data_IF_577943291831
#
_entry.id   IF_577943291831
#
_cell.length_a   1.000
_cell.length_b   1.000
_cell.length_c   1.000
_cell.angle_alpha   90.00
_cell.angle_beta   90.00
_cell.angle_gamma   90.00
#
_symmetry.space_group_name_H-M   'P 1'
#
loop_
_entity.id
_entity.type
_entity.pdbx_description
1 polymer ?
#
# COMPACT_ATOMS: atom_id res chain seq x y z
N UNK A 1 3.75 -10.61 16.53
CA UNK A 1 2.32 -11.06 16.00
C UNK A 1 1.66 -9.91 16.32
N UNK A 2 1.69 -8.75 14.41
CA UNK A 2 0.93 -7.37 14.70
C UNK A 2 -0.89 -7.78 14.80
N UNK A 3 -0.80 -6.72 15.53
CA UNK A 3 -2.61 -6.54 15.93
C UNK A 3 -3.33 -6.61 14.61
N UNK A 4 -3.81 -7.90 14.02
CA UNK A 4 -4.23 -7.56 12.75
C UNK A 4 -5.90 -7.11 13.26
N UNK A 5 -6.11 -6.05 12.42
CA UNK A 5 -7.47 -4.76 12.71
C UNK A 5 -6.66 -3.31 12.69
N UNK A 6 -5.17 -3.29 12.70
CA UNK A 6 -4.85 -1.73 12.85
C UNK A 6 -5.09 -0.59 12.18
N UNK A 7 -6.07 -0.98 10.90
CA UNK A 7 -6.22 -0.08 9.98
C UNK A 7 -5.25 -0.02 9.27
N UNK A 8 -4.65 -0.49 9.23
CA UNK A 8 -3.74 0.23 7.79
C UNK A 8 -4.48 -0.87 6.03
N UNK A 9 -4.81 -1.62 6.18
CA UNK A 9 -5.61 -1.70 4.68
C UNK A 9 -6.84 -1.09 4.79
N UNK A 10 -7.84 -0.79 5.83
CA UNK A 10 -8.42 0.22 5.68
C UNK A 10 -7.95 1.31 5.23
N UNK A 11 -6.58 1.98 5.83
CA UNK A 11 -6.62 3.38 5.27
C UNK A 11 -5.88 3.54 3.97
N UNK A 12 -5.58 2.46 3.20
CA UNK A 12 -4.73 2.06 1.56
C UNK A 12 -6.25 2.54 0.81
N UNK A 13 -7.40 1.60 1.31
CA UNK A 13 -8.69 1.75 0.76
C UNK A 13 -9.17 3.26 0.77
N UNK A 14 -9.28 3.68 1.67
CA UNK A 14 -9.76 5.12 2.15
C UNK A 14 -8.77 5.83 0.87
N UNK A 15 -7.44 5.69 0.89
CA UNK A 15 -6.63 6.39 -0.18
C UNK A 15 -7.00 6.22 -1.76
N UNK A 16 -7.54 4.55 -1.92
CA UNK A 16 -8.00 4.58 -3.05
C UNK A 16 -9.52 5.43 -3.32
N UNK A 17 -10.06 5.51 -2.14
CA UNK A 17 -11.23 6.05 -2.94
C UNK A 17 -12.66 4.35 -2.96
N UNK A 18 -12.03 3.87 -2.42
CA UNK A 18 -12.75 2.27 -2.60
C UNK A 18 -13.57 2.24 -1.10
N UNK A 19 -13.29 3.13 -0.18
CA UNK A 19 -14.55 3.57 1.47
C UNK A 19 -14.03 4.71 1.44
N UNK A 20 -15.63 5.08 1.79
CA UNK A 20 -15.27 6.24 2.52
C UNK A 20 -15.20 6.61 4.10
N UNK A 21 -14.05 7.36 4.27
CA UNK A 21 -13.74 7.91 5.81
C UNK A 21 -15.30 8.07 6.54
N UNK A 22 -15.02 7.77 7.86
CA UNK A 22 -16.83 8.40 8.73
C UNK A 22 -16.61 9.48 8.74
N UNK A 23 -15.15 10.21 8.89
CA UNK A 23 -14.97 11.76 9.09
C UNK A 23 -13.80 12.07 8.83
N UNK A 24 -13.62 12.96 8.05
CA UNK A 24 -12.73 13.92 7.61
C UNK A 24 -12.98 13.92 6.18
N UNK A 25 -11.44 14.59 5.04
CA UNK A 25 -11.69 14.52 3.51
C UNK A 25 -10.85 14.11 3.08
N UNK A 26 -10.14 13.61 2.09
CA UNK A 26 -9.10 13.82 1.59
C UNK A 26 -9.04 14.87 0.30
N UNK A 27 -8.44 15.16 0.63
CA UNK A 27 -7.79 16.32 -0.28
C UNK A 27 -6.31 15.95 -1.41
N UNK A 28 -6.94 15.53 -2.58
CA UNK A 28 -5.87 15.33 -3.75
C UNK A 28 -6.17 16.04 -5.43
N UNK A 29 -5.10 16.27 -5.37
CA UNK A 29 -5.33 16.62 -7.16
C UNK A 29 -6.32 16.18 -8.07
N UNK A 30 -7.55 16.27 -8.86
CA UNK A 30 -8.18 15.59 -9.62
C UNK A 30 -7.37 14.76 -10.45
N UNK A 31 -6.53 15.10 -11.09
CA UNK A 31 -5.89 14.67 -12.17
C UNK A 31 -4.91 13.57 -11.68
N UNK A 32 -4.68 13.30 -10.43
CA UNK A 32 -3.87 11.88 -9.52
C UNK A 32 -4.71 10.97 -10.05
N UNK A 33 -3.57 9.89 -10.67
CA UNK A 33 -3.77 8.77 -10.78
C UNK A 33 -3.01 7.80 -9.51
N UNK A 34 -4.30 7.04 -8.86
CA UNK A 34 -3.74 6.32 -7.99
C UNK A 34 -4.09 4.94 -8.31
N UNK A 35 -2.83 3.75 -8.17
CA UNK A 35 -3.13 2.61 -8.51
C UNK A 35 -3.07 2.14 -7.18
N UNK A 36 -4.08 0.69 -7.15
CA UNK A 36 -4.15 0.06 -5.63
C UNK A 36 -4.12 -1.51 -6.00
N UNK A 37 -3.36 -2.06 -5.29
CA UNK A 37 -3.31 -3.69 -5.45
C UNK A 37 -4.47 -4.30 -4.79
N UNK A 38 -5.72 -5.07 -5.52
CA UNK A 38 -6.59 -5.26 -4.72
C UNK A 38 -6.33 -6.71 -4.66
N UNK A 39 -7.14 -7.19 -3.17
CA UNK A 39 -6.89 -8.41 -3.28
C UNK A 39 -8.06 -9.78 -3.44
N UNK A 40 -9.14 -8.82 -4.15
CA UNK A 40 -10.09 -9.56 -4.88
C UNK A 40 -10.01 -9.81 -6.57
N UNK A 41 -9.83 -10.87 -6.90
CA UNK A 41 -9.64 -11.11 -8.49
C UNK A 41 -10.49 -11.31 -9.04
N UNK A 42 -11.19 -10.32 -10.44
CA UNK A 42 -12.50 -11.20 -10.59
C UNK A 42 -11.34 -10.84 -12.16
N UNK A 43 -11.33 -11.88 -12.73
CA UNK A 43 -10.74 -12.01 -14.24
C UNK A 43 -11.75 -12.64 -14.81
N UNK A 44 -12.09 -11.97 -16.24
CA UNK A 44 -12.58 -12.45 -17.18
C UNK A 44 -11.52 -14.12 -17.64
N UNK A 45 -12.81 -14.83 -17.58
CA UNK A 45 -12.48 -16.49 -18.50
C UNK A 45 -12.23 -16.15 -19.68
N UNK A 46 -11.62 -16.81 -20.36
CA UNK A 46 -10.82 -16.98 -21.79
C UNK A 46 -9.85 -16.35 -22.21
N UNK A 47 -9.23 -15.35 -20.98
CA UNK A 47 -7.95 -14.60 -21.78
C UNK A 47 -6.55 -15.28 -21.08
N UNK A 48 -5.52 -14.84 -22.14
CA UNK A 48 -4.18 -15.61 -21.81
C UNK A 48 -3.14 -14.50 -20.91
N UNK A 49 -2.16 -14.92 -20.18
CA UNK A 49 -1.53 -13.82 -19.53
C UNK A 49 -1.36 -12.82 -19.69
N UNK A 50 -1.09 -12.35 -21.57
CA UNK A 50 -0.57 -11.40 -22.08
C UNK A 50 -1.87 -10.51 -22.26
N UNK A 51 -2.84 -10.78 -22.86
CA UNK A 51 -3.96 -10.13 -23.24
C UNK A 51 -4.36 -9.84 -22.22
N UNK A 52 -4.54 -10.31 -20.59
CA UNK A 52 -5.09 -10.26 -19.30
C UNK A 52 -4.04 -9.10 -19.05
N UNK A 53 -2.74 -8.93 -19.05
CA UNK A 53 -1.83 -7.79 -19.04
C UNK A 53 -2.09 -6.84 -19.50
N UNK A 54 -2.21 -6.93 -21.17
CA UNK A 54 -2.37 -5.92 -21.97
C UNK A 54 -3.95 -4.82 -21.44
N UNK A 55 -4.93 -5.24 -20.46
CA UNK A 55 -6.13 -4.82 -19.94
C UNK A 55 -5.15 -3.14 -19.17
N UNK A 56 -4.10 -3.25 -18.91
CA UNK A 56 -3.23 -2.11 -18.19
C UNK A 56 -3.27 -0.40 -18.86
N UNK A 57 -3.53 -1.01 -20.43
CA UNK A 57 -3.19 -0.05 -21.67
C UNK A 57 -4.30 0.38 -22.26
N UNK A 58 -5.24 0.62 -21.60
CA UNK A 58 -6.62 1.18 -21.98
C UNK A 58 -6.47 2.13 -23.07
N UNK A 59 -5.89 3.03 -22.72
CA UNK A 59 -6.35 4.60 -23.64
C UNK A 59 -5.22 4.32 -25.19
N UNK A 60 -4.11 2.79 -24.85
CA UNK A 60 -3.51 2.53 -26.47
C UNK A 60 -4.31 1.91 -26.87
N UNK A 61 -5.24 1.35 -26.38
CA UNK A 61 -6.00 0.04 -27.10
C UNK A 61 -7.14 1.13 -27.74
N UNK A 62 -7.52 1.86 -26.95
CA UNK A 62 -8.70 2.98 -27.76
C UNK A 62 -7.72 3.24 -28.95
N UNK A 63 -7.02 3.95 -28.72
CA UNK A 63 -5.73 4.41 -29.85
C UNK A 63 -5.84 3.82 -30.90
N UNK A 64 -5.53 2.56 -30.75
CA UNK A 64 -5.27 1.51 -31.94
C UNK A 64 -6.39 0.95 -32.17
N UNK A 65 -7.67 0.99 -31.60
CA UNK A 65 -8.68 0.78 -32.48
C UNK A 65 -9.51 2.24 -33.30
N UNK A 66 -9.13 3.13 -32.95
CA UNK A 66 -9.36 4.72 -33.55
C UNK A 66 -8.61 4.80 -34.63
N UNK A 67 -6.92 4.26 -34.84
CA UNK A 67 -6.09 4.35 -36.17
C UNK A 67 -6.84 2.73 -36.50
N UNK A 68 -7.23 2.06 -36.72
CA UNK A 68 -7.88 0.93 -37.68
C UNK A 68 -8.87 1.79 -38.01
N UNK A 69 -9.59 1.99 -37.49
CA UNK A 69 -11.10 2.50 -38.08
C UNK A 69 -10.58 3.58 -39.34
N UNK A 70 -9.50 4.87 -38.83
CA UNK A 70 -9.26 6.23 -40.07
C UNK A 70 -8.65 5.07 -40.67
N UNK A 71 -7.67 4.30 -40.92
CA UNK A 71 -7.26 3.09 -42.01
C UNK A 71 -7.93 2.51 -43.01
N UNK A 72 -9.17 2.33 -42.12
CA UNK A 72 -10.17 1.37 -42.93
C UNK A 72 -11.04 2.58 -43.87
N UNK A 73 -11.44 3.42 -43.41
CA UNK A 73 -12.15 4.47 -44.12
C UNK A 73 -10.93 5.04 -44.96
N UNK A 74 -9.70 5.28 -44.83
CA UNK A 74 -8.98 5.77 -45.93
C UNK A 74 -8.43 4.61 -47.20
N UNK A 75 -8.64 3.10 -46.65
CA UNK A 75 -8.47 1.99 -47.99
C UNK A 75 -9.71 1.92 -48.71
N UNK A 76 -11.10 2.34 -47.80
CA UNK A 76 -12.10 2.55 -48.86
C UNK A 76 -12.34 3.79 -49.76
N UNK A 77 -12.06 4.32 -49.64
CA UNK A 77 -12.02 5.58 -50.26
C UNK A 77 -11.00 5.49 -51.62
N UNK A 78 -11.66 6.13 -52.98
CA UNK A 78 -10.76 6.78 -54.13
C UNK A 78 -10.89 7.92 -54.20
N UNK A 79 -11.42 9.06 -53.68
CA UNK A 79 -11.31 10.50 -53.62
C UNK A 79 -10.08 10.76 -53.09
N UNK A 80 -8.71 10.83 -53.50
CA UNK A 80 -7.63 11.08 -52.27
C UNK A 80 -7.65 12.70 -52.76
N UNK A 81 -7.85 13.71 -53.43
CA UNK A 81 -8.13 14.75 -53.56
C UNK A 81 -8.75 15.86 -52.87
N UNK A 82 -9.88 14.83 -52.21
CA UNK A 82 -11.08 15.43 -51.39
C UNK A 82 -10.21 15.89 -50.08
N UNK A 83 -10.66 17.23 -49.60
CA UNK A 83 -10.98 17.84 -47.97
C UNK A 83 -11.20 16.96 -46.89
N UNK A 84 -11.82 15.67 -47.25
CA UNK A 84 -12.11 14.46 -46.21
C UNK A 84 -10.97 13.59 -46.55
N UNK A 85 -10.67 13.57 -46.98
CA UNK A 85 -9.52 12.46 -47.31
C UNK A 85 -8.13 12.89 -46.81
N UNK A 86 -8.08 14.67 -46.97
CA UNK A 86 -7.09 15.08 -46.50
C UNK A 86 -7.30 15.53 -44.93
N UNK A 87 -8.33 15.42 -44.00
CA UNK A 87 -8.93 15.34 -42.73
C UNK A 87 -8.28 14.14 -42.34
N UNK A 88 -8.67 12.68 -42.65
CA UNK A 88 -8.11 11.51 -42.18
C UNK A 88 -6.72 11.05 -42.18
N UNK A 89 -5.83 11.95 -43.00
CA UNK A 89 -4.26 11.93 -43.23
C UNK A 89 -4.11 12.48 -41.61
N UNK A 90 -4.70 13.81 -41.53
CA UNK A 90 -4.38 14.74 -40.32
C UNK A 90 -5.29 14.18 -39.05
N UNK A 91 -6.12 13.31 -38.98
CA UNK A 91 -6.11 12.53 -37.82
C UNK A 91 -5.50 11.29 -37.47
N UNK A 92 -4.96 10.68 -38.43
CA UNK A 92 -4.15 9.41 -38.12
C UNK A 92 -2.73 10.10 -37.73
N UNK A 93 -2.28 11.10 -38.01
CA UNK A 93 -1.03 12.00 -37.64
C UNK A 93 -0.99 11.99 -36.08
N UNK A 94 -2.72 12.74 -36.10
CA UNK A 94 -2.45 12.95 -34.34
C UNK A 94 -2.81 12.19 -33.80
N UNK A 95 -3.60 11.05 -34.23
CA UNK A 95 -3.36 9.77 -33.07
C UNK A 95 -2.33 9.10 -32.95
N UNK A 96 -1.11 8.60 -34.18
CA UNK A 96 -0.06 8.49 -34.25
C UNK A 96 0.99 8.90 -33.16
N UNK A 97 1.15 10.19 -33.36
CA UNK A 97 1.43 11.20 -32.28
C UNK A 97 0.70 11.11 -30.74
N UNK A 98 -0.58 10.59 -30.34
CA UNK A 98 -0.35 10.59 -29.51
C UNK A 98 -0.23 9.29 -28.88
N UNK A 99 -0.07 7.79 -29.53
CA UNK A 99 -0.26 6.61 -29.58
C UNK A 99 1.38 6.61 -29.14
N UNK A 100 2.63 7.27 -29.61
CA UNK A 100 3.78 7.33 -29.63
C UNK A 100 3.94 7.97 -27.90
N UNK A 101 3.35 9.45 -27.59
CA UNK A 101 3.43 9.50 -26.19
C UNK A 101 3.23 8.73 -25.11
N UNK A 102 2.42 8.15 -25.44
CA UNK A 102 1.76 7.18 -24.72
C UNK A 102 2.75 5.91 -24.68
N UNK A 103 3.86 5.49 -25.28
CA UNK A 103 4.78 4.34 -25.29
C UNK A 103 3.95 3.12 -26.41
N UNK A 104 2.94 3.69 -26.89
CA UNK A 104 2.23 2.53 -27.54
C UNK A 104 3.22 1.70 -28.36
N UNK A 105 4.39 2.25 -29.08
CA UNK A 105 5.68 0.81 -29.43
C UNK A 105 6.12 0.24 -28.61
N UNK A 106 5.82 0.61 -27.19
CA UNK A 106 7.55 -0.21 -26.16
C UNK A 106 6.06 -0.90 -25.39
N UNK A 107 4.88 -0.73 -25.35
CA UNK A 107 4.11 -1.38 -24.44
C UNK A 107 3.92 -3.03 -24.12
N UNK A 108 4.22 -3.78 -25.23
CA UNK A 108 4.30 -4.95 -25.56
C UNK A 108 5.99 -5.80 -24.60
N UNK A 109 7.18 -4.69 -25.29
CA UNK A 109 8.30 -5.22 -24.41
C UNK A 109 8.27 -4.90 -23.29
N UNK A 110 7.64 -3.79 -22.62
CA UNK A 110 7.69 -3.83 -21.13
C UNK A 110 6.40 -4.97 -20.04
N UNK A 111 5.33 -4.68 -21.20
CA UNK A 111 4.53 -5.93 -20.45
C UNK A 111 5.60 -7.34 -19.89
N UNK A 112 6.38 -7.75 -20.91
CA UNK A 112 7.19 -9.02 -21.35
C UNK A 112 7.89 -8.79 -20.38
N UNK A 113 8.67 -7.55 -20.12
CA UNK A 113 9.56 -7.31 -19.16
C UNK A 113 9.06 -7.61 -17.51
N UNK A 114 8.01 -7.40 -17.12
CA UNK A 114 7.54 -7.09 -16.04
C UNK A 114 7.12 -8.68 -15.35
N UNK A 115 6.45 -8.86 -16.47
CA UNK A 115 5.87 -10.57 -16.13
C UNK A 115 6.65 -11.18 -15.89
N UNK A 116 7.94 -11.47 -17.35
CA UNK A 116 9.02 -12.18 -16.71
C UNK A 116 9.46 -11.65 -15.04
N UNK A 117 10.12 -10.71 -15.26
CA UNK A 117 10.58 -9.97 -13.69
C UNK A 117 9.66 -10.79 -12.36
N UNK A 118 8.34 -10.83 -12.14
CA UNK A 118 6.93 -11.73 -11.51
C UNK A 118 7.29 -13.23 -11.53
N UNK A 119 8.01 -13.75 -12.19
CA UNK A 119 8.49 -14.79 -12.26
C UNK A 119 7.70 -15.83 -13.53
N UNK A 120 7.12 -14.85 -14.43
CA UNK A 120 6.13 -16.02 -16.05
C UNK A 120 7.64 -16.02 -16.83
N UNK A 121 7.43 -17.41 -17.59
CA UNK A 121 7.99 -17.36 -18.21
C UNK A 121 7.22 -17.07 -19.37
N UNK A 122 8.21 -17.08 -20.84
CA UNK A 122 7.55 -17.03 -22.33
C UNK A 122 6.46 -17.74 -22.25
N UNK A 123 6.91 -19.21 -22.20
CA UNK A 123 6.01 -20.06 -22.07
C UNK A 123 4.58 -20.43 -21.39
N UNK A 124 4.60 -19.09 -20.55
CA UNK A 124 3.29 -19.08 -19.97
C UNK A 124 2.36 -17.68 -20.60
N UNK A 125 2.99 -16.81 -21.17
CA UNK A 125 2.57 -15.86 -21.32
C UNK A 125 1.14 -16.03 -22.57
N UNK A 126 1.22 -17.22 -23.38
CA UNK A 126 -0.14 -17.49 -24.12
C UNK A 126 -0.84 -18.95 -23.33
N UNK A 127 -0.69 -18.98 -21.98
CA UNK A 127 -1.38 -19.89 -21.47
C UNK A 127 -2.65 -19.12 -20.64
N UNK A 128 -3.99 -19.59 -20.53
CA UNK A 128 -5.36 -19.10 -20.27
C UNK A 128 -5.09 -19.08 -18.63
N UNK A 129 -5.72 -17.78 -18.28
CA UNK A 129 -4.97 -17.52 -16.97
C UNK A 129 -5.99 -18.00 -15.85
N UNK A 130 -6.95 -18.70 -16.06
CA UNK A 130 -7.92 -19.86 -15.61
C UNK A 130 -7.10 -20.76 -15.54
N UNK A 131 -6.05 -21.00 -15.81
CA UNK A 131 -5.13 -22.37 -15.44
C UNK A 131 -4.23 -22.11 -14.46
N UNK A 132 -4.23 -20.73 -13.62
CA UNK A 132 -3.11 -20.41 -13.10
C UNK A 132 -4.13 -20.15 -11.40
N UNK A 133 -3.21 -20.51 -10.45
CA UNK A 133 -3.44 -20.81 -8.94
C UNK A 133 -3.64 -19.03 -8.78
N UNK A 134 -4.46 -18.76 -7.72
CA UNK A 134 -4.58 -17.90 -7.05
C UNK A 134 -3.65 -16.75 -6.83
N UNK A 135 -2.09 -17.36 -6.69
CA UNK A 135 -1.15 -16.41 -6.29
C UNK A 135 -0.29 -15.81 -7.43
N UNK A 136 -0.19 -17.03 -8.75
CA UNK A 136 -0.15 -16.56 -10.17
C UNK A 136 -1.13 -15.20 -10.72
N UNK A 137 -2.61 -15.73 -10.45
CA UNK A 137 -3.04 -14.57 -11.09
C UNK A 137 -3.13 -13.20 -10.35
N UNK A 138 -2.72 -12.85 -8.85
CA UNK A 138 -2.35 -12.00 -8.03
C UNK A 138 -0.64 -11.47 -8.78
N UNK A 139 0.23 -12.15 -9.31
CA UNK A 139 0.60 -12.17 -9.82
C UNK A 139 0.74 -10.58 -11.07
N UNK A 140 0.20 -11.50 -12.27
CA UNK A 140 -0.59 -10.21 -13.25
C UNK A 140 -1.57 -9.02 -12.73
N UNK A 141 -2.37 -9.05 -11.77
CA UNK A 141 -2.91 -8.00 -10.80
C UNK A 141 -1.90 -7.21 -10.60
N UNK A 142 -0.46 -7.47 -10.23
CA UNK A 142 0.65 -6.45 -9.65
C UNK A 142 1.62 -5.96 -10.75
N UNK A 143 1.35 -7.12 -11.78
CA UNK A 143 1.66 -6.82 -13.46
C UNK A 143 1.05 -5.84 -14.04
N UNK A 144 -0.12 -5.76 -14.06
CA UNK A 144 -0.80 -4.65 -14.64
C UNK A 144 -0.76 -3.54 -13.96
N UNK A 145 -1.41 -3.28 -12.26
CA UNK A 145 -1.13 -2.15 -11.53
C UNK A 145 0.65 -1.44 -12.02
N UNK A 146 2.09 -2.18 -11.78
CA UNK A 146 3.15 -1.46 -12.21
C UNK A 146 3.18 -0.75 -14.23
N UNK A 147 2.56 -1.54 -15.10
CA UNK A 147 2.30 -1.11 -15.99
C UNK A 147 1.53 -0.20 -16.59
N UNK A 148 0.50 0.42 -15.26
CA UNK A 148 0.03 1.66 -15.32
C UNK A 148 0.54 3.29 -15.27
N UNK A 149 2.00 3.02 -15.12
CA UNK A 149 2.22 4.53 -15.15
C UNK A 149 2.01 5.43 -13.47
N UNK A 150 0.97 4.99 -12.62
CA UNK A 150 0.17 5.63 -11.55
C UNK A 150 0.96 6.62 -10.85
N UNK A 151 0.90 7.58 -10.44
CA UNK A 151 1.41 8.75 -9.77
C UNK A 151 1.87 8.12 -8.24
N UNK A 152 0.66 7.34 -7.91
CA UNK A 152 0.37 6.99 -6.48
C UNK A 152 0.41 5.53 -6.57
N UNK A 153 1.67 4.18 -6.06
CA UNK A 153 1.05 2.99 -5.86
C UNK A 153 0.68 2.76 -4.40
N UNK A 154 -0.34 2.24 -4.07
CA UNK A 154 -1.01 1.69 -2.80
C UNK A 154 -0.85 0.10 -2.97
N UNK A 155 0.30 -0.55 -2.12
CA UNK A 155 0.60 -1.70 -2.28
C UNK A 155 0.08 -2.36 -1.18
N UNK A 156 -0.76 -3.51 -0.75
CA UNK A 156 -1.01 -4.46 0.70
C UNK A 156 -0.47 -5.18 0.51
N UNK A 157 0.44 -5.73 0.85
CA UNK A 157 1.16 -7.15 1.10
C UNK A 157 1.78 -7.73 -0.34
N UNK A 158 2.04 -6.78 -1.03
CA UNK A 158 2.97 -7.36 -2.47
C UNK A 158 3.49 -8.67 -2.84
N UNK A 159 4.66 -8.92 -1.43
CA UNK A 159 5.21 -9.92 -1.27
C UNK A 159 4.94 -11.31 -1.07
N UNK A 160 3.38 -11.26 -0.85
CA UNK A 160 2.94 -12.67 -1.08
C UNK A 160 2.24 -13.49 -2.30
N UNK A 161 2.72 -14.75 -2.22
CA UNK A 161 2.78 -15.50 -3.48
C UNK A 161 4.22 -15.04 -4.40
N UNK A 162 4.96 -14.06 -4.20
CA UNK A 162 6.08 -13.73 -5.01
C UNK A 162 7.25 -15.26 -4.18
N UNK A 163 8.31 -15.72 -5.21
CA UNK A 163 9.71 -16.01 -4.90
C UNK A 163 10.28 -14.87 -4.85
N UNK A 164 11.70 -15.57 -4.48
CA UNK A 164 12.26 -14.56 -3.85
C UNK A 164 13.61 -13.92 -4.97
N UNK A 165 13.09 -14.18 -6.20
CA UNK A 165 13.75 -14.18 -7.36
C UNK A 165 12.86 -12.63 -7.29
N UNK A 166 11.76 -12.67 -7.91
CA UNK A 166 10.53 -11.96 -7.92
C UNK A 166 10.03 -10.51 -7.03
N UNK A 167 10.63 -10.81 -5.54
CA UNK A 167 10.61 -9.95 -4.71
C UNK A 167 11.84 -9.35 -4.67
N UNK A 168 13.16 -9.67 -5.22
CA UNK A 168 14.20 -9.06 -5.30
C UNK A 168 14.26 -8.42 -6.49
N UNK A 169 13.59 -8.59 -7.80
CA UNK A 169 13.22 -8.00 -8.92
C UNK A 169 11.99 -6.61 -8.82
N UNK A 170 10.99 -6.76 -7.87
CA UNK A 170 9.68 -5.96 -7.27
C UNK A 170 10.74 -4.98 -6.69
N UNK A 171 11.86 -5.15 -5.63
CA UNK A 171 12.54 -3.94 -5.09
C UNK A 171 13.21 -3.27 -5.97
N UNK A 172 14.13 -3.79 -6.91
CA UNK A 172 14.93 -3.02 -8.01
C UNK A 172 13.39 -1.90 -8.67
N UNK A 173 12.82 -2.75 -9.00
CA UNK A 173 11.69 -1.79 -9.53
C UNK A 173 10.77 -1.00 -8.92
N UNK A 174 10.61 -0.63 -7.50
CA UNK A 174 9.91 0.29 -6.64
C UNK A 174 11.09 1.15 -6.40
N UNK A 175 12.07 1.05 -6.34
CA UNK A 175 13.09 1.78 -5.85
C UNK A 175 13.57 2.94 -7.30
N UNK A 176 13.35 2.58 -8.83
CA UNK A 176 13.15 2.97 -10.02
C UNK A 176 12.38 3.96 -9.85
N UNK A 177 10.85 3.67 -9.28
CA UNK A 177 9.50 3.98 -9.59
C UNK A 177 9.61 5.72 -9.04
N UNK A 178 8.86 6.42 -10.51
CA UNK A 178 8.89 8.16 -10.49
C UNK A 178 8.14 8.18 -9.90
N UNK A 179 7.14 7.56 -9.34
CA UNK A 179 6.28 8.29 -8.77
C UNK A 179 5.95 7.61 -6.90
N UNK A 180 5.21 8.18 -6.22
CA UNK A 180 5.01 7.45 -4.78
C UNK A 180 4.69 6.14 -4.30
N UNK A 181 5.01 5.80 -3.24
CA UNK A 181 4.47 4.54 -2.89
C UNK A 181 4.33 3.85 -1.74
N UNK A 182 3.24 3.68 -1.47
CA UNK A 182 2.99 3.10 -0.29
C UNK A 182 2.00 1.72 0.08
N UNK A 183 3.43 1.32 1.23
CA UNK A 183 3.32 -0.17 1.36
C UNK A 183 2.88 -0.43 2.57
N UNK A 184 2.00 -1.40 2.97
CA UNK A 184 1.65 -2.36 3.97
C UNK A 184 2.51 -3.54 3.50
N UNK A 185 3.37 -4.37 4.77
CA UNK A 185 4.06 -5.56 4.12
C UNK A 185 4.41 -6.13 5.91
N UNK A 186 4.48 -7.54 6.00
CA UNK A 186 5.11 -8.23 6.94
C UNK A 186 6.66 -8.44 6.84
N UNK A 187 6.90 -8.15 5.26
CA UNK A 187 8.64 -8.24 5.29
C UNK A 187 9.01 -7.46 5.50
N UNK A 188 9.72 -7.45 6.64
CA UNK A 188 10.46 -6.16 7.00
C UNK A 188 11.94 -5.90 6.36
N UNK A 189 12.81 -6.59 5.61
CA UNK A 189 13.68 -6.54 4.69
C UNK A 189 13.32 -6.29 3.28
N UNK A 190 12.02 -6.36 2.94
CA UNK A 190 11.20 -5.56 1.73
C UNK A 190 11.08 -4.21 2.21
N UNK A 191 10.45 -3.87 3.22
CA UNK A 191 10.29 -2.41 3.66
C UNK A 191 11.83 -1.62 3.75
N UNK A 192 12.56 -2.52 4.28
CA UNK A 192 13.99 -1.47 4.53
C UNK A 192 14.76 -0.95 3.66
N UNK A 193 14.44 -1.74 2.54
CA UNK A 193 14.96 -1.80 1.24
C UNK A 193 14.51 -0.80 0.26
N UNK A 194 12.90 -0.65 -0.01
CA UNK A 194 12.25 -0.29 -0.70
C UNK A 194 11.93 1.56 -0.36
N UNK A 195 11.89 1.72 1.21
CA UNK A 195 11.20 2.92 1.47
C UNK A 195 12.00 3.39 2.18
N UNK A 196 11.78 4.85 2.53
CA UNK A 196 12.69 5.68 3.11
C UNK A 196 11.90 6.15 4.13
N UNK A 197 10.34 5.99 4.39
CA UNK A 197 9.63 6.78 5.25
C UNK A 197 8.43 6.04 5.82
N UNK A 198 8.56 5.64 7.29
CA UNK A 198 7.19 5.07 8.19
C UNK A 198 6.56 5.27 8.16
N UNK A 199 5.07 4.97 8.31
CA UNK A 199 3.72 5.59 8.73
C UNK A 199 3.70 4.25 10.02
N UNK A 200 3.49 4.92 11.50
CA UNK A 200 2.95 4.07 12.38
C UNK A 200 1.57 4.22 12.75
N UNK A 201 0.70 3.69 12.68
CA UNK A 201 -0.85 3.30 13.44
C UNK A 201 -0.75 2.70 14.39
N UNK A 202 -1.37 3.88 15.85
CA UNK A 202 -1.10 3.14 16.89
C UNK A 202 -1.79 3.91 17.50
N UNK A 203 -2.68 3.61 18.43
CA UNK A 203 -3.60 3.95 19.62
C UNK A 203 -4.73 5.13 19.10
N UNK A 204 -4.96 4.55 17.93
CA UNK A 204 -5.80 5.99 17.44
C UNK A 204 -5.17 6.77 16.58
N UNK A 205 -3.81 7.17 16.77
CA UNK A 205 -2.79 8.08 16.13
C UNK A 205 -2.03 7.54 14.67
N UNK A 206 -1.48 8.43 14.48
CA UNK A 206 -0.80 8.33 13.46
C UNK A 206 0.91 8.93 13.87
N UNK A 207 1.68 8.34 13.64
CA UNK A 207 2.96 8.56 13.62
C UNK A 207 3.88 9.03 12.50
N UNK A 208 4.61 9.72 12.11
CA UNK A 208 5.27 9.80 11.02
C UNK A 208 6.58 9.80 11.02
N UNK A 209 7.83 8.87 10.84
CA UNK A 209 8.68 8.77 10.55
C UNK A 209 9.70 9.07 9.63
N UNK A 210 9.92 10.31 9.51
CA UNK A 210 11.11 9.89 7.95
C UNK A 210 12.72 9.60 8.19
N UNK A 211 12.20 8.07 7.67
CA UNK A 211 13.69 6.91 8.18
C UNK A 211 12.38 5.60 7.67
N UNK A 212 13.62 4.96 7.17
CA UNK A 212 13.72 3.57 6.68
C UNK A 212 13.08 2.51 7.72
N UNK A 213 12.48 1.59 7.78
CA UNK A 213 11.81 0.56 8.75
C UNK A 213 12.51 0.23 9.91
N UNK A 214 13.91 -0.33 9.51
CA UNK A 214 15.19 -0.45 10.38
C UNK A 214 15.15 0.77 11.89
N UNK A 215 15.45 1.90 11.13
CA UNK A 215 15.67 3.05 11.54
C UNK A 215 14.59 3.49 12.41
N UNK A 216 13.36 3.55 11.56
CA UNK A 216 12.00 3.58 12.67
C UNK A 216 12.17 2.69 14.00
N UNK A 217 12.59 1.31 13.62
CA UNK A 217 12.30 0.52 15.08
C UNK A 217 13.14 1.13 16.24
N UNK A 218 14.16 1.39 16.11
CA UNK A 218 15.37 1.94 16.97
C UNK A 218 14.47 3.23 17.77
N UNK A 219 13.83 3.92 16.77
CA UNK A 219 13.42 5.47 17.83
C UNK A 219 12.02 4.94 18.02
N UNK A 220 11.47 4.14 17.71
CA UNK A 220 10.40 3.99 18.27
C UNK A 220 10.62 3.45 19.70
N UNK A 221 11.73 2.66 19.88
CA UNK A 221 11.86 2.08 21.48
C UNK A 221 12.57 2.99 21.88
N UNK A 222 13.65 4.05 21.57
CA UNK A 222 14.16 5.22 22.34
C UNK A 222 12.85 6.11 22.98
N UNK A 223 12.05 6.41 21.90
CA UNK A 223 10.36 6.72 22.44
C UNK A 223 9.61 6.29 23.61
N UNK A 224 9.07 4.84 23.27
CA UNK A 224 8.67 4.14 24.40
C UNK A 224 9.55 4.27 25.43
N UNK A 225 10.87 4.04 25.95
CA UNK A 225 11.41 4.31 26.80
C UNK A 225 11.51 5.62 27.36
N UNK A 226 10.92 6.47 26.54
CA UNK A 226 10.88 7.61 27.95
C UNK A 226 9.46 7.90 28.03
N UNK A 227 8.46 7.48 26.97
CA UNK A 227 7.33 7.48 27.20
C UNK A 227 6.82 6.62 28.51
N UNK A 228 7.22 5.55 28.98
CA UNK A 228 7.52 4.58 29.99
C UNK A 228 7.95 5.48 31.46
N UNK A 229 9.04 6.09 31.15
CA UNK A 229 9.37 6.51 32.34
C UNK A 229 8.68 7.80 32.53
N UNK A 230 8.21 9.12 31.44
CA UNK A 230 7.35 9.48 31.73
C UNK A 230 6.54 9.47 32.61
N UNK A 231 5.34 8.27 32.37
CA UNK A 231 4.42 7.73 33.21
C UNK A 231 4.67 7.14 34.00
N UNK A 232 5.96 6.58 34.23
CA UNK A 232 6.20 6.46 35.74
C UNK A 232 6.27 7.71 36.75
N UNK A 233 6.57 8.62 36.13
CA UNK A 233 6.70 9.84 37.31
C UNK A 233 5.40 10.20 37.32
N UNK A 234 4.62 10.42 36.25
CA UNK A 234 3.46 10.89 36.59
C UNK A 234 2.81 10.11 37.21
N UNK A 235 2.58 8.93 37.52
CA UNK A 235 2.35 8.31 38.01
C UNK A 235 2.43 8.36 39.73
N UNK A 236 3.82 8.69 39.75
CA UNK A 236 4.08 8.93 41.14
C UNK A 236 3.87 10.19 41.91
N UNK A 237 3.93 11.54 40.84
CA UNK A 237 3.36 12.53 41.15
C UNK A 237 1.48 12.13 41.80
N UNK A 238 0.47 11.68 40.92
CA UNK A 238 -0.11 11.24 41.15
C UNK A 238 -0.80 10.64 43.00
N UNK A 239 0.25 9.44 42.99
CA UNK A 239 0.00 8.80 44.03
C UNK A 239 0.34 9.54 45.53
N UNK A 240 1.58 10.66 45.08
CA UNK A 240 1.80 11.89 46.22
C UNK A 240 0.85 12.74 46.15
N UNK A 241 0.11 13.24 45.79
CA UNK A 241 -1.07 14.45 45.42
C UNK A 241 -2.26 13.63 46.56
N UNK A 242 -2.60 12.07 45.73
CA UNK A 242 -3.58 11.60 45.95
C UNK A 242 -3.45 11.09 47.89
N UNK A 243 -2.05 10.98 48.69
CA UNK A 243 -1.70 10.93 49.62
C UNK A 243 -1.48 12.07 50.23
N UNK A 244 -1.47 13.56 49.36
CA UNK A 244 -1.84 14.94 50.67
C UNK A 244 -3.09 14.78 50.85
N UNK A 245 -4.04 14.70 49.31
CA UNK A 245 -5.58 15.50 49.55
C UNK A 245 -5.93 14.25 50.65
N UNK A 246 -5.79 13.16 51.00
CA UNK A 246 -6.22 12.44 52.33
C UNK A 246 -5.71 12.78 53.15
N UNK A 247 -4.70 13.52 53.33
CA UNK A 247 -3.80 13.97 55.04
C UNK A 247 -4.98 15.70 55.21
N UNK A 248 -5.02 15.73 54.19
CA UNK A 248 -5.71 17.42 53.68
C UNK A 248 -7.28 17.10 54.32
N UNK A 249 -7.88 16.35 53.51
CA UNK A 249 -8.94 15.53 53.92
C UNK A 249 -9.80 15.33 55.63
N UNK A 250 -8.53 15.05 56.45
CA UNK A 250 -8.41 15.03 58.01
C UNK A 250 -8.72 15.82 58.58
N UNK A 251 -8.60 17.16 58.25
CA UNK A 251 -8.33 18.66 58.50
C UNK A 251 -9.24 19.48 58.00
N UNK A 252 -10.47 20.01 58.96
CA UNK A 252 -11.38 20.77 58.17
C UNK A 252 -11.15 21.99 57.83
N UNK A 253 -9.81 22.57 58.54
CA UNK A 253 -9.35 23.76 58.02
C UNK A 253 -8.62 23.63 56.53
N UNK A 254 -8.72 22.39 56.08
CA UNK A 254 -7.71 22.03 54.48
C UNK A 254 -8.23 21.59 53.81
N UNK A 255 -9.95 21.66 53.69
CA UNK A 255 -10.92 21.42 52.97
C UNK A 255 -10.73 21.71 51.49
N UNK A 256 -11.00 23.46 51.76
CA UNK A 256 -10.77 23.57 50.33
C UNK A 256 -8.99 23.44 49.20
N UNK A 257 -8.50 23.00 50.21
CA UNK A 257 -7.00 22.99 49.45
C UNK A 257 -7.14 21.71 49.09
N UNK A 258 -8.13 20.97 49.70
CA UNK A 258 -8.24 19.02 48.81
C UNK A 258 -8.62 19.25 47.74
N UNK A 259 -10.06 20.04 47.69
CA UNK A 259 -11.00 20.27 46.90
C UNK A 259 -9.80 21.01 45.35
N UNK A 260 -8.96 21.69 45.45
CA UNK A 260 -8.31 22.28 44.87
C UNK A 260 -7.28 21.05 44.07
N UNK A 261 -7.00 20.42 44.58
CA UNK A 261 -6.09 19.14 44.38
C UNK A 261 -6.43 18.06 44.18
N UNK A 262 -7.98 17.61 44.10
CA UNK A 262 -8.59 16.90 43.32
C UNK A 262 -8.77 17.58 41.74
N UNK A 263 -9.50 18.79 42.24
CA UNK A 263 -9.64 19.55 40.78
C UNK A 263 -8.34 18.90 39.62
N UNK A 264 -7.27 19.24 40.26
CA UNK A 264 -6.11 19.73 39.60
C UNK A 264 -6.19 18.01 38.54
N UNK A 265 -6.21 17.04 39.62
CA UNK A 265 -6.11 15.86 39.66
C UNK A 265 -7.24 15.17 38.33
N UNK A 266 -7.99 15.95 38.25
CA UNK A 266 -9.15 15.57 37.50
C UNK A 266 -8.86 15.58 36.18
N UNK A 267 -7.95 16.91 35.84
CA UNK A 267 -7.67 17.26 35.06
C UNK A 267 -6.43 17.21 34.27
N UNK A 268 -5.30 16.06 34.67
CA UNK A 268 -4.86 15.38 34.91
C UNK A 268 -4.73 13.96 33.32
N UNK A 269 -4.56 14.67 32.14
CA UNK A 269 -4.74 13.48 30.74
C UNK A 269 -3.51 12.59 31.09
N UNK A 270 -3.51 11.25 31.51
CA UNK A 270 -2.70 10.32 31.66
C UNK A 270 -2.27 9.83 30.54
N UNK A 271 -0.97 10.01 30.45
CA UNK A 271 0.34 9.12 29.64
C UNK A 271 0.05 7.55 29.41
N UNK A 272 -0.71 7.16 27.88
CA UNK A 272 -0.81 5.38 28.08
C UNK A 272 0.08 5.68 27.09
N UNK A 273 0.68 4.04 27.33
CA UNK A 273 1.75 3.60 26.50
C UNK A 273 0.98 2.47 26.07
N UNK A 274 1.46 2.08 24.69
CA UNK A 274 1.10 1.00 23.78
C UNK A 274 1.83 -0.48 24.58
N UNK A 275 0.94 -1.24 25.08
CA UNK A 275 1.55 -1.74 25.30
C UNK A 275 2.43 -3.05 24.34
N UNK A 276 3.42 -4.15 24.78
CA UNK A 276 4.43 -4.75 23.93
C UNK A 276 2.96 -5.92 24.14
N UNK A 277 3.02 -6.37 22.67
CA UNK A 277 2.06 -7.90 22.25
C UNK A 277 3.64 -8.98 22.63
N UNK A 278 3.65 -8.42 24.04
CA UNK A 278 4.66 -9.51 24.23
C UNK A 278 4.40 -11.13 24.87
N UNK A 279 3.41 -11.64 23.33
CA UNK A 279 2.49 -13.22 23.13
C UNK A 279 3.59 -14.01 23.15
N UNK A 280 4.57 -14.26 23.81
CA UNK A 280 5.41 -15.42 23.10
C UNK A 280 4.67 -16.82 23.50
N UNK A 281 4.08 -17.26 22.11
CA UNK A 281 3.82 -18.73 22.03
C UNK A 281 4.75 -19.86 22.69
N UNK A 282 4.47 -20.27 23.74
CA UNK A 282 5.19 -21.52 24.13
C UNK A 282 4.44 -22.58 23.80
N UNK A 283 5.05 -22.82 22.28
CA UNK A 283 4.72 -24.21 21.75
C UNK A 283 5.47 -25.35 22.71
N UNK A 284 4.79 -25.97 23.36
CA UNK A 284 5.19 -27.12 23.93
C UNK A 284 4.47 -28.74 22.82
N UNK A 285 5.78 -29.30 22.52
CA UNK A 285 5.49 -30.63 21.52
C UNK A 285 5.71 -31.80 22.67
N UNK A 286 4.35 -32.54 23.25
CA UNK A 286 4.76 -33.47 23.77
C UNK A 286 5.18 -34.80 23.35
N UNK A 287 6.65 -35.36 22.79
CA UNK A 287 6.75 -36.43 22.42
C UNK A 287 6.05 -37.86 22.95
N UNK A 288 5.06 -37.79 21.65
CA UNK A 288 4.02 -38.72 22.02
C UNK A 288 4.79 -40.25 21.49
N UNK A 289 5.68 -40.45 21.56
CA UNK A 289 6.43 -42.16 21.56
C UNK A 289 7.96 -41.77 21.51
N UNK A 290 8.51 -42.43 22.42
CA UNK A 290 9.92 -42.57 23.03
C UNK A 290 10.47 -43.50 21.72
N UNK A 291 11.74 -43.37 21.69
CA UNK A 291 12.11 -44.69 20.88
C UNK A 291 12.67 -45.69 21.50
N UNK A 292 12.25 -46.71 21.38
CA UNK A 292 12.35 -48.38 21.86
C UNK A 292 13.75 -48.05 22.18
N UNK A 293 14.30 -48.53 22.70
CA UNK A 293 15.38 -48.92 23.15
C UNK A 293 15.81 -50.12 22.44
#
# INVERSE_FOLDING_TARGET
MEKMGAGKSTMLKILSKEMEPDTGQIAADKELKIGFLKQDIDFILGRTVLEEAYEAFVEIKELEAKMEEVNTQMAERTDYESEGYHQLMVDINDLQHQYDILGGYNYQGDTEKILQGLGFKREDFGKLTDTFSGGWRMRIELAKLLLQNNDILLLDEPTNHLDIESIIWLESFLRNYTGAVAIVSHDKMFLDNVTNRTIEISLGRIYDYPKPYSKFLVLREELRTQQLASQKNQQKQIEQTEKLIEKFRAKASKATMAQSLIKKLDKIDRIEVDEDDNSVMTLNFPVSITPGR
#
